data_IF_823054288364
#
_entry.id   IF_823054288364
#
_cell.length_a   1.000
_cell.length_b   1.000
_cell.length_c   1.000
_cell.angle_alpha   90.00
_cell.angle_beta   90.00
_cell.angle_gamma   90.00
#
_symmetry.space_group_name_H-M   'P 1'
#
loop_
_entity.id
_entity.type
_entity.pdbx_description
1 polymer ?
2 polymer ?
3 water ?
#
loop_
_entity_poly.entity_id
_entity_poly.type
_entity_poly.pdbx_seq_one_letter_code
_entity_poly.pdbx_strand_id
2 'polyribonucleotide' 'GG(6MZ)CU' ?
#
# COMPACT_ATOMS: atom_id res chain seq x y z
N UNK A 20 -18.50 -5.73 -3.49
CA UNK A 20 -18.66 -4.32 -3.13
C UNK A 20 -19.28 -3.51 -4.28
N UNK A 21 -20.54 -3.11 -4.09
CA UNK A 21 -21.27 -2.38 -5.15
C UNK A 21 -20.53 -1.19 -5.75
N UNK A 22 -19.80 -0.41 -4.96
CA UNK A 22 -19.08 0.74 -5.52
C UNK A 22 -18.06 0.25 -6.53
N UNK A 23 -17.21 -0.70 -6.12
CA UNK A 23 -16.19 -1.24 -6.99
C UNK A 23 -16.79 -1.87 -8.23
N UNK A 24 -18.02 -2.39 -8.14
CA UNK A 24 -18.61 -3.00 -9.32
C UNK A 24 -19.21 -1.99 -10.29
N UNK A 25 -19.55 -0.78 -9.86
CA UNK A 25 -19.75 0.30 -10.84
C UNK A 25 -18.44 0.60 -11.55
N UNK A 26 -17.40 0.95 -10.78
CA UNK A 26 -16.10 1.30 -11.35
C UNK A 26 -15.64 0.27 -12.36
N UNK A 27 -15.56 -0.99 -11.92
CA UNK A 27 -15.13 -2.07 -12.78
C UNK A 27 -15.90 -2.11 -14.11
N UNK A 28 -17.18 -1.72 -14.11
CA UNK A 28 -17.98 -1.81 -15.33
C UNK A 28 -17.62 -0.70 -16.34
N UNK A 29 -17.58 0.56 -15.90
CA UNK A 29 -17.35 1.67 -16.82
C UNK A 29 -15.93 1.67 -17.38
N UNK A 30 -15.04 0.95 -16.71
CA UNK A 30 -13.60 1.00 -16.91
C UNK A 30 -13.17 -0.43 -17.24
N UNK A 31 -12.69 -0.66 -18.45
CA UNK A 31 -12.15 -2.00 -18.71
C UNK A 31 -10.77 -2.06 -18.06
N UNK A 32 -10.73 -2.29 -16.74
CA UNK A 32 -9.43 -2.35 -16.07
C UNK A 32 -8.64 -3.54 -16.59
N UNK A 33 -7.33 -3.45 -16.44
CA UNK A 33 -6.37 -4.47 -16.87
C UNK A 33 -6.73 -5.06 -18.25
N UNK A 34 -6.85 -4.22 -19.27
CA UNK A 34 -7.25 -4.76 -20.58
C UNK A 34 -6.12 -5.55 -21.20
N UNK A 35 -6.46 -6.70 -21.78
CA UNK A 35 -5.46 -7.58 -22.37
C UNK A 35 -5.03 -7.14 -23.76
N UNK A 36 -5.70 -6.14 -24.31
CA UNK A 36 -5.47 -5.72 -25.69
C UNK A 36 -4.63 -4.47 -25.81
N UNK A 37 -3.92 -4.02 -24.75
CA UNK A 37 -3.66 -2.58 -24.77
C UNK A 37 -2.75 -2.36 -25.96
N UNK A 38 -3.20 -1.74 -27.04
CA UNK A 38 -2.22 -1.11 -27.89
C UNK A 38 -1.77 0.12 -27.13
N UNK A 39 -0.50 0.12 -26.67
CA UNK A 39 -0.10 1.23 -25.79
C UNK A 39 -0.14 2.61 -26.48
N UNK A 40 -0.57 2.68 -27.74
CA UNK A 40 -0.45 3.87 -28.57
C UNK A 40 1.02 4.28 -28.64
N UNK A 41 1.47 5.16 -27.74
CA UNK A 41 2.81 5.77 -27.74
C UNK A 41 3.27 6.16 -29.14
N UNK A 42 4.56 5.89 -29.39
CA UNK A 42 5.22 6.25 -30.64
C UNK A 42 4.86 7.68 -31.07
N UNK A 43 4.43 8.50 -30.09
CA UNK A 43 4.21 9.96 -30.06
C UNK A 43 3.81 10.47 -28.69
N UNK A 44 4.00 9.67 -27.65
CA UNK A 44 3.38 9.92 -26.37
C UNK A 44 4.44 9.99 -25.30
N UNK A 45 4.00 10.27 -24.08
CA UNK A 45 5.09 10.61 -23.21
C UNK A 45 4.69 10.07 -21.83
N UNK A 46 5.67 9.72 -20.99
CA UNK A 46 5.44 8.80 -19.88
C UNK A 46 6.12 9.30 -18.61
N UNK A 47 5.39 9.27 -17.48
CA UNK A 47 5.92 9.77 -16.21
C UNK A 47 5.64 8.84 -15.03
N UNK A 48 6.63 8.70 -14.12
CA UNK A 48 6.41 8.02 -12.84
C UNK A 48 5.59 8.90 -11.90
N UNK A 49 4.55 8.33 -11.30
CA UNK A 49 3.85 8.98 -10.19
C UNK A 49 4.16 8.25 -8.89
N UNK A 50 4.57 9.00 -7.86
CA UNK A 50 4.84 8.45 -6.55
C UNK A 50 3.86 9.02 -5.55
N UNK A 51 3.42 8.18 -4.62
CA UNK A 51 2.51 8.60 -3.56
C UNK A 51 3.00 8.04 -2.23
N UNK A 52 2.96 8.86 -1.18
CA UNK A 52 3.17 8.32 0.16
C UNK A 52 1.87 8.11 0.94
N UNK A 53 0.76 7.93 0.23
CA UNK A 53 -0.54 7.60 0.82
C UNK A 53 -1.19 6.59 -0.11
N UNK A 54 -1.40 5.33 0.31
CA UNK A 54 -2.22 4.50 -0.56
C UNK A 54 -3.67 4.91 -0.54
N UNK A 55 -4.11 5.60 0.51
CA UNK A 55 -5.45 6.12 0.45
C UNK A 55 -5.61 7.00 -0.79
N UNK A 56 -4.57 7.76 -1.13
CA UNK A 56 -4.65 8.63 -2.30
C UNK A 56 -4.77 7.83 -3.59
N UNK A 57 -4.18 6.64 -3.64
CA UNK A 57 -4.33 5.82 -4.84
C UNK A 57 -5.74 5.28 -4.94
N UNK A 58 -6.36 4.93 -3.82
CA UNK A 58 -7.76 4.52 -3.86
C UNK A 58 -8.67 5.68 -4.25
N UNK A 59 -8.40 6.87 -3.71
CA UNK A 59 -9.18 8.05 -4.07
C UNK A 59 -9.05 8.37 -5.56
N UNK A 60 -7.85 8.23 -6.11
CA UNK A 60 -7.66 8.62 -7.51
C UNK A 60 -8.38 7.68 -8.46
N UNK A 61 -8.42 6.38 -8.13
CA UNK A 61 -9.14 5.44 -8.99
C UNK A 61 -10.64 5.72 -8.96
N UNK A 62 -11.16 6.05 -7.79
CA UNK A 62 -12.59 6.30 -7.66
C UNK A 62 -12.98 7.53 -8.44
N UNK A 63 -12.38 8.66 -8.07
CA UNK A 63 -12.72 9.99 -8.55
C UNK A 63 -12.02 10.35 -9.84
N UNK A 64 -11.15 9.48 -10.37
CA UNK A 64 -10.51 9.68 -11.67
C UNK A 64 -9.85 11.06 -11.78
N UNK A 65 -9.13 11.43 -10.72
CA UNK A 65 -8.38 12.68 -10.67
C UNK A 65 -7.07 12.42 -9.95
N UNK A 66 -6.08 13.25 -10.27
CA UNK A 66 -4.81 13.25 -9.56
C UNK A 66 -4.35 14.68 -9.35
N UNK A 67 -3.43 14.83 -8.39
CA UNK A 67 -2.77 16.08 -8.05
C UNK A 67 -1.38 15.74 -7.52
N UNK A 68 -0.35 16.45 -8.01
CA UNK A 68 1.01 16.28 -7.53
C UNK A 68 1.45 17.52 -6.76
N UNK A 69 2.75 17.59 -6.44
CA UNK A 69 3.39 18.78 -5.87
C UNK A 69 3.21 19.96 -6.83
N UNK A 70 3.51 21.18 -6.36
CA UNK A 70 3.31 22.32 -7.26
C UNK A 70 4.27 22.22 -8.41
N UNK A 71 5.47 21.69 -8.13
CA UNK A 71 6.45 21.46 -9.19
C UNK A 71 6.01 20.33 -10.11
N UNK A 72 5.51 19.23 -9.54
CA UNK A 72 5.03 18.12 -10.37
C UNK A 72 3.79 18.46 -11.17
N UNK A 73 2.88 19.25 -10.58
CA UNK A 73 1.74 19.74 -11.33
C UNK A 73 2.19 20.51 -12.58
N UNK A 74 3.25 21.33 -12.46
CA UNK A 74 3.72 22.17 -13.57
C UNK A 74 4.43 21.31 -14.62
N UNK A 75 5.31 20.43 -14.18
CA UNK A 75 5.81 19.41 -15.09
C UNK A 75 4.77 18.55 -15.79
N UNK A 76 3.77 18.04 -15.09
CA UNK A 76 2.80 17.23 -15.85
C UNK A 76 2.00 18.09 -16.80
N UNK A 77 1.63 19.30 -16.37
CA UNK A 77 0.88 20.24 -17.21
C UNK A 77 1.64 20.58 -18.49
N UNK A 78 2.96 20.80 -18.37
CA UNK A 78 3.75 21.23 -19.52
C UNK A 78 3.87 20.12 -20.55
N UNK A 79 4.21 18.91 -20.11
CA UNK A 79 4.28 17.79 -21.04
C UNK A 79 2.95 17.59 -21.72
N UNK A 80 1.86 17.60 -20.95
CA UNK A 80 0.54 17.36 -21.53
C UNK A 80 0.24 18.37 -22.63
N UNK A 81 0.54 19.64 -22.37
CA UNK A 81 0.21 20.71 -23.30
C UNK A 81 1.09 20.68 -24.55
N UNK A 82 2.34 20.23 -24.43
CA UNK A 82 3.14 20.12 -25.64
C UNK A 82 2.74 18.91 -26.47
N UNK A 83 1.97 18.00 -25.90
CA UNK A 83 1.44 16.90 -26.69
C UNK A 83 0.13 17.27 -27.37
N UNK A 84 -0.65 18.22 -26.79
CA UNK A 84 -2.01 18.45 -27.31
C UNK A 84 -2.88 17.21 -27.30
N UNK A 85 -2.92 16.48 -28.37
CA UNK A 85 -3.64 15.23 -28.35
C UNK A 85 -2.97 14.33 -29.35
N UNK A 86 -1.73 14.69 -29.67
CA UNK A 86 -0.90 13.95 -30.62
C UNK A 86 -0.29 12.71 -30.00
N UNK A 87 -0.50 12.50 -28.71
CA UNK A 87 0.18 11.47 -27.96
C UNK A 87 -0.33 11.38 -26.54
N UNK A 88 -0.48 10.16 -26.05
CA UNK A 88 -1.00 9.98 -24.69
C UNK A 88 0.08 10.21 -23.65
N UNK A 89 -0.35 10.74 -22.52
CA UNK A 89 0.51 10.88 -21.34
C UNK A 89 0.10 9.78 -20.38
N UNK A 90 0.98 8.80 -20.19
CA UNK A 90 0.71 7.72 -19.25
C UNK A 90 1.44 7.97 -17.95
N UNK A 91 0.81 7.58 -16.83
CA UNK A 91 1.32 7.78 -15.48
C UNK A 91 1.44 6.44 -14.78
N UNK A 92 2.64 6.14 -14.28
CA UNK A 92 2.97 4.84 -13.68
C UNK A 92 3.02 5.02 -12.16
N UNK A 93 1.94 4.62 -11.48
CA UNK A 93 1.81 4.88 -10.06
C UNK A 93 2.57 3.84 -9.23
N UNK A 94 3.04 4.27 -8.06
CA UNK A 94 3.71 3.43 -7.08
C UNK A 94 3.84 4.11 -5.72
N UNK A 95 3.37 3.44 -4.67
CA UNK A 95 3.43 3.98 -3.30
C UNK A 95 4.83 3.79 -2.74
N UNK A 96 5.39 4.87 -2.17
CA UNK A 96 6.68 4.79 -1.50
C UNK A 96 6.72 3.60 -0.55
N UNK A 97 7.84 2.88 -0.54
CA UNK A 97 8.02 1.77 0.36
C UNK A 97 7.16 0.55 0.09
N UNK A 98 6.33 0.56 -0.96
CA UNK A 98 5.44 -0.57 -1.21
C UNK A 98 6.13 -1.74 -1.90
N UNK A 99 7.26 -1.50 -2.57
CA UNK A 99 7.95 -2.56 -3.29
C UNK A 99 7.26 -3.03 -4.56
N UNK A 100 6.28 -2.28 -5.05
CA UNK A 100 5.72 -2.54 -6.36
C UNK A 100 5.23 -1.23 -6.94
N UNK A 101 4.91 -1.27 -8.23
CA UNK A 101 3.98 -0.31 -8.83
C UNK A 101 2.58 -0.87 -8.70
N UNK A 102 1.60 0.02 -8.70
CA UNK A 102 0.25 -0.42 -8.46
C UNK A 102 -0.72 -0.13 -9.59
N UNK A 103 -0.30 0.56 -10.64
CA UNK A 103 -1.17 0.72 -11.80
C UNK A 103 -0.73 1.83 -12.73
N UNK A 104 -1.39 1.88 -13.89
CA UNK A 104 -1.11 2.83 -14.95
C UNK A 104 -2.39 3.62 -15.27
N UNK A 105 -2.23 4.92 -15.48
CA UNK A 105 -3.32 5.82 -15.82
C UNK A 105 -2.86 6.83 -16.88
N UNK A 106 -3.79 7.24 -17.73
CA UNK A 106 -3.54 8.28 -18.71
C UNK A 106 -4.00 9.63 -18.17
N UNK A 107 -3.20 10.65 -18.44
CA UNK A 107 -3.58 12.03 -18.11
C UNK A 107 -4.61 12.52 -19.11
N UNK A 108 -5.71 13.07 -18.62
CA UNK A 108 -6.85 13.37 -19.48
C UNK A 108 -7.31 14.83 -19.46
N UNK A 109 -6.63 15.70 -18.74
CA UNK A 109 -6.96 17.12 -18.81
C UNK A 109 -5.73 17.91 -18.39
N UNK A 110 -5.83 19.22 -18.58
CA UNK A 110 -4.82 20.15 -18.09
C UNK A 110 -4.98 20.26 -16.59
N UNK A 111 -4.09 20.99 -15.93
CA UNK A 111 -4.09 21.11 -14.48
C UNK A 111 -4.93 22.33 -14.09
N UNK A 112 -5.94 22.12 -13.25
CA UNK A 112 -6.53 23.23 -12.52
C UNK A 112 -5.70 23.43 -11.25
N UNK A 113 -4.97 24.53 -11.21
CA UNK A 113 -4.08 24.82 -10.09
C UNK A 113 -4.82 25.43 -8.91
N UNK A 114 -6.09 25.79 -9.08
CA UNK A 114 -6.85 26.45 -8.03
C UNK A 114 -7.48 25.45 -7.08
N UNK A 115 -8.18 24.46 -7.64
CA UNK A 115 -8.98 23.49 -6.90
C UNK A 115 -8.25 22.94 -5.68
N UNK A 116 -9.02 22.67 -4.62
CA UNK A 116 -8.50 22.01 -3.44
C UNK A 116 -8.99 20.58 -3.28
N UNK A 117 -10.06 20.19 -3.98
CA UNK A 117 -10.52 18.80 -4.08
C UNK A 117 -10.98 18.25 -2.73
N UNK A 118 -10.15 18.36 -1.70
CA UNK A 118 -10.49 17.85 -0.38
C UNK A 118 -10.80 16.37 -0.36
N UNK A 119 -10.05 15.59 -1.13
CA UNK A 119 -10.28 14.15 -1.25
C UNK A 119 -9.09 13.41 -0.68
N UNK A 120 -7.91 13.99 -0.83
CA UNK A 120 -6.68 13.33 -0.48
C UNK A 120 -6.55 13.15 1.03
N UNK A 121 -5.65 12.27 1.44
CA UNK A 121 -5.54 12.02 2.87
C UNK A 121 -4.86 13.15 3.62
N UNK A 122 -4.27 14.12 2.91
CA UNK A 122 -3.74 15.34 3.50
C UNK A 122 -4.35 16.56 2.80
N UNK A 123 -4.59 17.63 3.58
CA UNK A 123 -5.04 18.90 3.01
C UNK A 123 -4.02 19.59 2.11
N UNK A 124 -2.73 19.31 2.25
CA UNK A 124 -1.77 20.16 1.58
C UNK A 124 -1.87 20.16 0.05
N UNK A 125 -2.58 19.20 -0.55
CA UNK A 125 -2.49 19.00 -2.00
C UNK A 125 -3.41 19.97 -2.73
N UNK A 126 -2.82 21.00 -3.32
CA UNK A 126 -3.55 22.02 -4.07
C UNK A 126 -3.52 21.68 -5.54
N UNK A 127 -4.68 21.71 -6.19
CA UNK A 127 -4.76 21.44 -7.61
C UNK A 127 -5.31 20.07 -7.92
N UNK A 128 -5.43 19.82 -9.21
CA UNK A 128 -6.30 18.75 -9.67
C UNK A 128 -6.22 18.59 -11.18
N UNK A 129 -6.22 17.34 -11.66
CA UNK A 129 -6.47 17.10 -13.07
C UNK A 129 -7.08 15.73 -13.24
N UNK A 130 -7.68 15.52 -14.40
CA UNK A 130 -8.41 14.28 -14.64
C UNK A 130 -7.45 13.21 -15.10
N UNK A 131 -7.70 11.98 -14.63
CA UNK A 131 -7.00 10.79 -15.10
C UNK A 131 -8.05 9.74 -15.43
N UNK A 132 -7.70 8.84 -16.35
CA UNK A 132 -8.47 7.63 -16.63
C UNK A 132 -7.59 6.46 -16.27
N UNK A 133 -8.02 5.66 -15.31
CA UNK A 133 -7.19 4.56 -14.87
C UNK A 133 -7.37 3.37 -15.81
N UNK A 134 -6.26 2.75 -16.18
CA UNK A 134 -6.29 1.73 -17.22
C UNK A 134 -5.99 0.40 -16.56
N UNK A 135 -4.74 0.22 -16.14
CA UNK A 135 -4.33 -0.96 -15.39
C UNK A 135 -4.41 -0.66 -13.89
N UNK A 136 -4.91 -1.62 -13.13
CA UNK A 136 -4.90 -1.55 -11.67
C UNK A 136 -4.42 -2.88 -11.12
N UNK A 137 -3.10 -2.98 -10.89
CA UNK A 137 -2.47 -4.26 -10.60
C UNK A 137 -1.14 -3.97 -9.92
N UNK A 138 -0.73 -4.84 -9.01
CA UNK A 138 0.53 -4.62 -8.30
C UNK A 138 1.65 -5.36 -9.05
N UNK A 139 2.66 -4.62 -9.49
CA UNK A 139 3.79 -5.16 -10.24
C UNK A 139 5.04 -5.01 -9.37
N UNK A 140 5.60 -6.08 -8.82
CA UNK A 140 6.74 -5.93 -7.91
C UNK A 140 7.91 -5.24 -8.58
N UNK A 141 8.72 -4.56 -7.76
CA UNK A 141 9.86 -3.81 -8.26
C UNK A 141 10.83 -4.71 -9.04
N UNK A 142 11.02 -5.94 -8.58
CA UNK A 142 12.06 -6.73 -9.21
C UNK A 142 11.70 -7.19 -10.62
N UNK A 143 10.50 -6.88 -11.11
CA UNK A 143 10.16 -7.09 -12.50
C UNK A 143 10.64 -5.95 -13.40
N UNK A 144 11.06 -4.83 -12.83
CA UNK A 144 11.47 -3.67 -13.61
C UNK A 144 12.79 -3.06 -13.14
N UNK A 145 13.44 -3.63 -12.11
CA UNK A 145 14.72 -3.14 -11.61
C UNK A 145 15.80 -3.07 -12.69
N UNK A 146 15.68 -3.88 -13.75
CA UNK A 146 16.74 -3.91 -14.76
C UNK A 146 16.68 -2.71 -15.70
N UNK A 147 15.50 -2.18 -16.02
CA UNK A 147 15.39 -0.97 -16.83
C UNK A 147 15.88 0.22 -16.02
N UNK A 148 17.08 0.71 -16.33
CA UNK A 148 17.67 1.83 -15.59
C UNK A 148 17.59 3.11 -16.41
N UNK A 149 17.16 4.19 -15.77
CA UNK A 149 16.87 5.43 -16.47
C UNK A 149 18.14 6.26 -16.63
N UNK A 150 18.58 6.44 -17.89
CA UNK A 150 19.76 7.23 -18.15
C UNK A 150 19.54 8.71 -17.79
N UNK A 151 18.30 9.20 -17.94
CA UNK A 151 17.98 10.58 -17.60
C UNK A 151 17.85 10.83 -16.08
N UNK A 152 17.95 9.80 -15.24
CA UNK A 152 18.19 10.02 -13.81
C UNK A 152 19.71 9.96 -13.63
N UNK A 153 20.28 9.15 -12.74
CA UNK A 153 21.69 8.85 -12.88
C UNK A 153 21.89 7.37 -13.09
N UNK A 154 21.28 6.81 -14.13
CA UNK A 154 21.29 5.39 -14.41
C UNK A 154 20.77 4.57 -13.24
N UNK A 155 20.01 5.19 -12.33
CA UNK A 155 19.23 4.48 -11.32
C UNK A 155 18.12 3.68 -12.01
N UNK A 156 17.71 2.55 -11.42
CA UNK A 156 16.61 1.78 -12.01
C UNK A 156 15.30 2.51 -11.89
N UNK A 157 14.44 2.34 -12.89
CA UNK A 157 13.14 3.01 -12.95
C UNK A 157 12.36 2.80 -11.63
N UNK A 158 12.67 1.71 -10.90
CA UNK A 158 12.08 1.48 -9.59
C UNK A 158 12.56 2.47 -8.53
N UNK A 159 13.68 3.17 -8.78
CA UNK A 159 14.27 4.13 -7.87
C UNK A 159 13.92 5.56 -8.26
N UNK A 160 12.72 5.79 -8.78
CA UNK A 160 12.41 7.08 -9.36
C UNK A 160 11.73 7.97 -8.34
N UNK A 161 11.81 9.27 -8.57
CA UNK A 161 11.04 10.20 -7.80
C UNK A 161 9.78 10.57 -8.56
N UNK A 162 8.96 11.39 -7.93
CA UNK A 162 7.66 11.78 -8.45
C UNK A 162 7.80 12.68 -9.68
N UNK A 163 7.01 12.39 -10.73
CA UNK A 163 6.99 13.08 -12.02
C UNK A 163 8.35 13.00 -12.74
N UNK A 164 9.12 11.96 -12.47
CA UNK A 164 10.32 11.67 -13.25
C UNK A 164 9.93 11.09 -14.60
N UNK A 165 10.36 11.70 -15.69
CA UNK A 165 9.99 11.23 -17.01
C UNK A 165 10.74 9.94 -17.36
N UNK A 166 10.05 9.03 -18.05
CA UNK A 166 10.68 7.84 -18.60
C UNK A 166 10.82 8.03 -20.11
N UNK A 167 12.01 7.94 -20.67
CA UNK A 167 12.16 8.07 -22.13
C UNK A 167 11.35 7.03 -22.87
N UNK A 168 10.84 7.42 -24.05
CA UNK A 168 10.11 6.56 -24.99
C UNK A 168 10.54 5.09 -24.93
N UNK A 169 11.81 4.86 -25.26
CA UNK A 169 12.30 3.52 -25.55
C UNK A 169 12.40 2.66 -24.30
N UNK A 170 12.58 3.29 -23.15
CA UNK A 170 12.55 2.52 -21.92
C UNK A 170 11.14 2.41 -21.35
N UNK A 171 10.24 3.35 -21.71
CA UNK A 171 8.85 3.21 -21.29
C UNK A 171 8.17 2.05 -22.00
N UNK A 172 8.52 1.83 -23.28
CA UNK A 172 8.01 0.65 -23.99
C UNK A 172 8.35 -0.63 -23.22
N UNK A 173 9.60 -0.78 -22.81
CA UNK A 173 9.97 -1.96 -22.03
C UNK A 173 9.18 -2.03 -20.73
N UNK A 174 9.02 -0.89 -20.05
CA UNK A 174 8.34 -0.88 -18.76
C UNK A 174 6.86 -1.16 -18.96
N UNK A 175 6.24 -0.46 -19.91
CA UNK A 175 4.81 -0.65 -20.14
C UNK A 175 4.50 -2.09 -20.55
N UNK A 176 5.39 -2.69 -21.34
CA UNK A 176 5.17 -4.07 -21.77
C UNK A 176 5.08 -5.00 -20.56
N UNK A 177 6.03 -4.90 -19.62
CA UNK A 177 6.03 -5.88 -18.55
C UNK A 177 4.83 -5.68 -17.64
N UNK A 178 4.38 -4.43 -17.47
CA UNK A 178 3.19 -4.19 -16.66
C UNK A 178 1.95 -4.75 -17.32
N UNK A 179 1.87 -4.70 -18.63
CA UNK A 179 0.68 -5.20 -19.29
C UNK A 179 0.57 -6.70 -19.14
N UNK A 180 1.69 -7.41 -19.27
CA UNK A 180 1.68 -8.86 -19.31
C UNK A 180 1.65 -9.50 -17.94
N UNK A 181 2.29 -8.88 -16.94
CA UNK A 181 2.58 -9.54 -15.67
C UNK A 181 1.32 -10.12 -15.03
N UNK A 182 1.40 -11.40 -14.65
CA UNK A 182 0.30 -12.11 -13.98
C UNK A 182 0.28 -11.70 -12.52
N UNK A 183 -0.36 -10.55 -12.25
CA UNK A 183 -0.37 -10.02 -10.90
C UNK A 183 -1.18 -10.90 -9.96
N UNK A 184 -0.77 -10.94 -8.69
CA UNK A 184 -1.53 -11.67 -7.70
C UNK A 184 -2.26 -10.76 -6.70
N UNK A 185 -1.82 -9.52 -6.50
CA UNK A 185 -2.56 -8.56 -5.66
C UNK A 185 -2.93 -7.34 -6.49
N UNK A 186 -3.81 -6.52 -5.91
CA UNK A 186 -4.21 -5.24 -6.48
C UNK A 186 -4.72 -4.38 -5.33
N UNK A 187 -4.81 -3.06 -5.57
CA UNK A 187 -5.36 -2.22 -4.52
C UNK A 187 -6.85 -2.48 -4.32
N UNK A 188 -7.51 -3.10 -5.30
CA UNK A 188 -8.91 -3.47 -5.10
C UNK A 188 -9.06 -4.48 -3.97
N UNK A 189 -8.03 -5.31 -3.74
CA UNK A 189 -8.06 -6.23 -2.61
C UNK A 189 -8.35 -5.50 -1.33
N UNK A 190 -8.07 -4.20 -1.29
CA UNK A 190 -8.25 -3.40 -0.10
C UNK A 190 -9.35 -2.36 -0.28
N UNK A 191 -10.18 -2.52 -1.31
CA UNK A 191 -11.20 -1.53 -1.62
C UNK A 191 -12.00 -1.13 -0.39
N UNK A 192 -12.60 -2.13 0.28
CA UNK A 192 -13.47 -1.88 1.42
C UNK A 192 -12.72 -1.19 2.56
N UNK A 193 -11.46 -1.59 2.78
CA UNK A 193 -10.64 -0.96 3.80
C UNK A 193 -10.39 0.52 3.50
N UNK A 194 -9.90 0.85 2.30
CA UNK A 194 -9.66 2.27 2.02
C UNK A 194 -10.95 3.08 1.94
N UNK A 195 -12.06 2.47 1.50
CA UNK A 195 -13.32 3.19 1.41
C UNK A 195 -13.78 3.71 2.78
N UNK A 196 -13.74 2.85 3.80
CA UNK A 196 -14.11 3.32 5.14
C UNK A 196 -13.09 4.29 5.71
N UNK A 197 -11.84 4.25 5.24
CA UNK A 197 -10.92 5.28 5.70
C UNK A 197 -11.24 6.67 5.13
N UNK A 198 -12.30 6.82 4.34
CA UNK A 198 -12.76 8.15 3.97
C UNK A 198 -13.69 8.75 5.02
N UNK A 199 -14.06 8.00 6.03
CA UNK A 199 -15.02 8.47 7.01
C UNK A 199 -14.33 8.98 8.27
N UNK B 31 6.68 -21.84 24.99
CA UNK B 31 6.48 -20.55 25.65
C UNK B 31 6.26 -19.45 24.61
N UNK B 32 6.59 -18.21 24.97
CA UNK B 32 6.51 -17.07 24.06
C UNK B 32 7.87 -16.38 23.98
N UNK B 33 7.89 -15.31 23.18
CA UNK B 33 8.99 -14.37 23.15
C UNK B 33 10.34 -15.03 22.81
N UNK B 34 10.37 -15.86 21.76
CA UNK B 34 11.60 -16.62 21.47
C UNK B 34 12.79 -15.72 21.22
N UNK B 35 13.96 -16.19 21.64
CA UNK B 35 15.18 -15.45 21.41
C UNK B 35 15.70 -15.68 19.99
N UNK B 36 15.75 -16.93 19.58
CA UNK B 36 16.13 -17.29 18.22
C UNK B 36 14.84 -17.24 17.41
N UNK B 37 14.55 -16.09 16.81
CA UNK B 37 13.42 -16.02 15.88
C UNK B 37 13.87 -15.46 14.54
N UNK B 38 13.77 -16.29 13.51
CA UNK B 38 14.03 -15.90 12.13
C UNK B 38 12.68 -15.51 11.55
N UNK B 39 12.46 -14.20 11.41
CA UNK B 39 11.19 -13.68 10.94
C UNK B 39 10.83 -14.18 9.54
N UNK B 40 11.82 -14.57 8.74
CA UNK B 40 11.58 -15.02 7.38
C UNK B 40 10.80 -13.98 6.57
N UNK B 41 11.09 -12.71 6.80
CA UNK B 41 10.26 -11.70 6.15
C UNK B 41 10.38 -11.60 4.63
N UNK B 42 11.44 -12.12 4.02
CA UNK B 42 11.78 -11.89 2.61
C UNK B 42 10.55 -11.62 1.75
N UNK B 43 9.64 -12.58 1.77
CA UNK B 43 8.47 -12.62 0.89
C UNK B 43 7.15 -12.57 1.66
N UNK B 44 7.18 -12.12 2.92
CA UNK B 44 5.97 -11.89 3.70
C UNK B 44 5.44 -10.45 3.66
N UNK B 45 4.37 -10.25 4.44
CA UNK B 45 3.77 -8.94 4.63
C UNK B 45 3.40 -8.83 6.09
N UNK B 46 3.32 -7.60 6.59
CA UNK B 46 3.29 -7.28 8.01
C UNK B 46 2.29 -6.15 8.20
N UNK B 47 1.35 -6.31 9.13
CA UNK B 47 0.26 -5.35 9.30
C UNK B 47 0.05 -5.02 10.76
N UNK B 48 -0.47 -3.82 11.01
CA UNK B 48 -0.80 -3.35 12.36
C UNK B 48 -2.24 -3.72 12.68
N UNK B 49 -2.47 -4.32 13.85
CA UNK B 49 -3.81 -4.59 14.36
C UNK B 49 -4.08 -3.62 15.51
N UNK B 50 -5.16 -2.85 15.40
CA UNK B 50 -5.55 -1.95 16.50
C UNK B 50 -6.77 -2.53 17.22
N UNK B 51 -6.56 -3.10 18.40
CA UNK B 51 -7.63 -3.74 19.16
C UNK B 51 -8.42 -2.74 19.96
N UNK B 52 -9.72 -3.00 20.10
CA UNK B 52 -10.61 -2.08 20.78
C UNK B 52 -10.58 -2.26 22.28
N UNK B 53 -10.00 -3.35 22.76
CA UNK B 53 -10.13 -3.73 24.17
C UNK B 53 -9.03 -4.70 24.54
N UNK B 54 -8.54 -4.60 25.77
CA UNK B 54 -7.64 -5.61 26.28
C UNK B 54 -8.33 -6.96 26.40
N UNK B 55 -9.66 -6.98 26.49
CA UNK B 55 -10.39 -8.24 26.48
C UNK B 55 -10.05 -9.05 25.24
N UNK B 56 -10.18 -8.44 24.06
CA UNK B 56 -9.97 -9.14 22.81
C UNK B 56 -8.57 -9.73 22.74
N UNK B 57 -7.59 -9.04 23.30
CA UNK B 57 -6.24 -9.61 23.34
C UNK B 57 -6.23 -10.84 24.23
N UNK B 58 -6.85 -10.76 25.41
CA UNK B 58 -6.91 -11.92 26.29
C UNK B 58 -7.60 -13.09 25.61
N UNK B 59 -8.65 -12.80 24.84
CA UNK B 59 -9.43 -13.83 24.17
C UNK B 59 -8.68 -14.40 22.99
N UNK B 60 -7.98 -13.55 22.25
CA UNK B 60 -7.23 -14.03 21.10
C UNK B 60 -6.14 -14.98 21.52
N UNK B 61 -5.40 -14.64 22.58
CA UNK B 61 -4.27 -15.46 23.03
C UNK B 61 -4.75 -16.82 23.51
N UNK B 62 -5.83 -16.83 24.29
CA UNK B 62 -6.32 -18.07 24.86
C UNK B 62 -6.73 -19.06 23.76
N UNK B 63 -7.32 -18.56 22.68
CA UNK B 63 -8.00 -19.42 21.71
C UNK B 63 -7.47 -19.28 20.28
N UNK B 64 -6.36 -18.57 20.07
CA UNK B 64 -5.65 -18.49 18.80
C UNK B 64 -6.57 -18.15 17.63
N UNK B 65 -7.43 -17.13 17.84
CA UNK B 65 -8.17 -16.52 16.75
C UNK B 65 -8.14 -15.01 16.87
N UNK B 66 -8.50 -14.35 15.79
CA UNK B 66 -8.67 -12.91 15.82
C UNK B 66 -9.92 -12.56 15.01
N UNK B 67 -10.55 -11.44 15.36
CA UNK B 67 -11.66 -10.86 14.61
C UNK B 67 -11.35 -9.38 14.40
N UNK B 68 -11.37 -8.95 13.15
CA UNK B 68 -11.27 -7.55 12.78
C UNK B 68 -12.63 -7.05 12.30
N UNK B 69 -12.67 -5.81 11.83
CA UNK B 69 -13.88 -5.32 11.21
C UNK B 69 -14.20 -6.16 9.97
N UNK B 70 -15.39 -5.94 9.38
CA UNK B 70 -15.72 -6.67 8.16
C UNK B 70 -14.72 -6.36 7.06
N UNK B 71 -14.34 -5.09 6.90
CA UNK B 71 -13.44 -4.69 5.81
C UNK B 71 -11.98 -5.09 6.10
N UNK B 72 -11.55 -4.98 7.34
CA UNK B 72 -10.18 -5.32 7.64
C UNK B 72 -9.93 -6.82 7.56
N UNK B 73 -10.87 -7.62 8.05
CA UNK B 73 -10.82 -9.12 7.81
C UNK B 73 -10.61 -9.50 6.41
N UNK B 74 -11.04 -8.61 5.53
CA UNK B 74 -11.26 -8.94 4.14
C UNK B 74 -10.04 -8.56 3.33
N UNK B 75 -9.46 -7.41 3.67
CA UNK B 75 -8.09 -7.07 3.39
C UNK B 75 -7.17 -8.21 3.81
N UNK B 76 -7.30 -8.67 5.06
CA UNK B 76 -6.43 -9.72 5.56
C UNK B 76 -6.62 -11.02 4.80
N UNK B 77 -7.86 -11.34 4.42
CA UNK B 77 -8.13 -12.56 3.68
C UNK B 77 -7.44 -12.56 2.33
N UNK B 78 -7.54 -11.45 1.60
CA UNK B 78 -6.93 -11.37 0.28
C UNK B 78 -5.41 -11.35 0.37
N UNK B 79 -4.86 -10.65 1.37
CA UNK B 79 -3.42 -10.67 1.59
C UNK B 79 -2.94 -12.08 1.85
N UNK B 80 -3.51 -12.73 2.87
CA UNK B 80 -3.12 -14.08 3.26
C UNK B 80 -3.20 -15.03 2.07
N UNK B 81 -4.36 -15.04 1.40
CA UNK B 81 -4.57 -15.92 0.25
C UNK B 81 -3.62 -15.58 -0.88
N UNK B 82 -3.32 -14.29 -1.06
CA UNK B 82 -2.36 -13.87 -2.08
C UNK B 82 -0.99 -14.44 -1.81
N UNK B 83 -0.56 -14.41 -0.55
CA UNK B 83 0.75 -14.95 -0.19
C UNK B 83 0.87 -16.43 -0.53
N UNK B 84 -0.25 -17.16 -0.49
CA UNK B 84 -0.33 -18.61 -0.72
C UNK B 84 0.87 -19.36 -0.12
N UNK B 85 1.21 -18.99 1.11
CA UNK B 85 2.25 -19.69 1.84
C UNK B 85 3.65 -19.51 1.30
N UNK B 86 3.86 -18.59 0.36
CA UNK B 86 5.22 -18.22 -0.03
C UNK B 86 5.91 -17.37 1.04
N UNK B 87 5.16 -16.82 2.00
CA UNK B 87 5.68 -15.96 3.03
C UNK B 87 4.75 -15.80 4.22
N UNK B 88 5.29 -15.30 5.33
CA UNK B 88 4.45 -15.10 6.52
C UNK B 88 3.61 -13.85 6.41
N UNK B 89 2.50 -13.84 7.14
CA UNK B 89 1.74 -12.61 7.36
C UNK B 89 1.73 -12.36 8.86
N UNK B 90 2.51 -11.38 9.31
CA UNK B 90 2.60 -11.01 10.71
C UNK B 90 1.65 -9.86 11.05
N UNK B 91 1.19 -9.86 12.31
CA UNK B 91 0.29 -8.85 12.86
C UNK B 91 0.87 -8.29 14.13
N UNK B 92 0.92 -6.98 14.23
CA UNK B 92 1.48 -6.25 15.36
C UNK B 92 0.35 -5.63 16.15
N UNK B 93 0.17 -6.08 17.37
CA UNK B 93 -1.02 -5.68 18.12
C UNK B 93 -0.78 -4.50 19.06
N UNK B 94 -1.76 -3.61 19.10
CA UNK B 94 -1.76 -2.49 20.04
C UNK B 94 -3.21 -2.21 20.40
N UNK B 95 -3.52 -2.22 21.69
CA UNK B 95 -4.86 -1.83 22.11
C UNK B 95 -5.03 -0.34 21.86
N UNK B 96 -6.24 0.07 21.47
CA UNK B 96 -6.48 1.49 21.31
C UNK B 96 -6.14 2.20 22.61
N UNK B 97 -5.33 3.23 22.51
CA UNK B 97 -5.03 4.05 23.64
C UNK B 97 -4.09 3.46 24.65
N UNK B 98 -3.51 2.29 24.36
CA UNK B 98 -2.67 1.64 25.34
C UNK B 98 -1.32 2.32 25.48
N UNK B 99 -0.87 3.05 24.46
CA UNK B 99 0.45 3.67 24.47
C UNK B 99 1.62 2.73 24.36
N UNK B 100 1.39 1.45 24.03
CA UNK B 100 2.43 0.48 23.77
C UNK B 100 1.89 -0.59 22.83
N UNK B 101 2.79 -1.29 22.16
CA UNK B 101 2.45 -2.50 21.43
C UNK B 101 2.48 -3.69 22.38
N UNK B 102 1.65 -4.68 22.11
CA UNK B 102 1.46 -5.75 23.08
C UNK B 102 1.74 -7.15 22.55
N UNK B 103 2.22 -7.30 21.32
CA UNK B 103 2.67 -8.60 20.88
C UNK B 103 2.73 -8.69 19.37
N UNK B 104 3.11 -9.89 18.89
CA UNK B 104 3.08 -10.22 17.47
C UNK B 104 2.55 -11.64 17.30
N UNK B 105 1.67 -11.82 16.32
CA UNK B 105 1.15 -13.13 15.96
C UNK B 105 1.24 -13.31 14.45
N UNK B 106 1.37 -14.56 14.02
CA UNK B 106 1.24 -14.88 12.61
C UNK B 106 -0.19 -15.32 12.29
N UNK B 107 -0.64 -14.93 11.12
CA UNK B 107 -1.94 -15.37 10.64
C UNK B 107 -1.82 -16.79 10.11
N UNK B 108 -2.78 -17.65 10.48
CA UNK B 108 -2.66 -19.07 10.21
C UNK B 108 -3.88 -19.67 9.49
N UNK B 109 -4.84 -18.87 9.05
CA UNK B 109 -6.00 -19.43 8.37
C UNK B 109 -6.67 -18.33 7.56
N UNK B 110 -7.37 -18.74 6.51
CA UNK B 110 -8.26 -17.84 5.81
C UNK B 110 -9.37 -17.45 6.78
N UNK B 111 -10.15 -16.44 6.42
CA UNK B 111 -11.22 -15.96 7.29
C UNK B 111 -12.42 -16.89 7.19
N UNK B 112 -13.09 -17.05 8.31
CA UNK B 112 -14.17 -18.01 8.50
C UNK B 112 -15.42 -17.21 8.83
N UNK B 113 -16.43 -17.34 7.99
CA UNK B 113 -17.63 -16.52 8.13
C UNK B 113 -18.84 -17.37 8.52
N UNK B 114 -18.61 -18.42 9.32
CA UNK B 114 -19.65 -19.37 9.72
C UNK B 114 -20.54 -18.86 10.87
N UNK B 115 -20.20 -17.74 11.51
CA UNK B 115 -21.05 -17.16 12.57
C UNK B 115 -21.58 -15.76 12.23
N UNK B 126 -19.94 -11.86 11.89
CA UNK B 126 -18.60 -12.15 12.40
C UNK B 126 -17.73 -12.94 11.42
N UNK B 127 -16.46 -12.58 11.38
CA UNK B 127 -15.44 -13.37 10.70
C UNK B 127 -14.27 -13.61 11.64
N UNK B 128 -13.70 -14.81 11.55
CA UNK B 128 -12.62 -15.23 12.43
C UNK B 128 -11.53 -15.85 11.60
N UNK B 129 -10.30 -15.74 12.09
CA UNK B 129 -9.20 -16.48 11.49
C UNK B 129 -8.22 -16.85 12.59
N UNK B 130 -7.44 -17.89 12.34
CA UNK B 130 -6.50 -18.39 13.32
C UNK B 130 -5.28 -17.50 13.36
N UNK B 131 -4.66 -17.42 14.54
CA UNK B 131 -3.43 -16.68 14.74
C UNK B 131 -2.55 -17.47 15.69
N UNK B 132 -1.25 -17.53 15.42
CA UNK B 132 -0.28 -18.12 16.34
C UNK B 132 0.51 -17.02 17.02
N UNK B 133 0.28 -16.83 18.31
CA UNK B 133 0.99 -15.76 19.02
C UNK B 133 2.45 -16.14 19.21
N UNK B 134 3.34 -15.29 18.73
CA UNK B 134 4.78 -15.54 18.81
C UNK B 134 5.43 -14.74 19.92
N UNK B 135 5.08 -13.46 20.02
CA UNK B 135 5.59 -12.57 21.05
C UNK B 135 4.41 -12.01 21.82
N UNK B 136 4.42 -12.21 23.13
CA UNK B 136 3.59 -11.44 24.06
C UNK B 136 4.54 -10.66 24.96
N UNK B 137 4.52 -9.33 24.84
CA UNK B 137 5.39 -8.42 25.56
C UNK B 137 4.87 -7.01 25.32
N UNK B 138 5.09 -6.13 26.31
CA UNK B 138 4.68 -4.73 26.19
C UNK B 138 5.86 -3.92 25.68
N UNK B 139 5.73 -3.36 24.48
CA UNK B 139 6.75 -2.51 23.87
C UNK B 139 6.19 -1.10 23.80
N UNK B 140 6.71 -0.14 24.56
CA UNK B 140 6.17 1.21 24.52
C UNK B 140 6.45 1.92 23.21
N UNK B 141 5.58 2.84 22.85
CA UNK B 141 5.69 3.52 21.56
C UNK B 141 6.98 4.35 21.46
N UNK B 142 7.42 4.98 22.56
CA UNK B 142 8.71 5.67 22.62
C UNK B 142 9.84 4.94 21.94
N UNK B 143 9.79 3.62 21.92
CA UNK B 143 10.83 2.83 21.28
C UNK B 143 10.60 2.63 19.80
N UNK B 144 9.44 3.00 19.28
CA UNK B 144 9.12 2.74 17.88
C UNK B 144 8.67 4.00 17.15
N UNK B 145 8.34 5.06 17.89
CA UNK B 145 7.87 6.31 17.30
C UNK B 145 8.75 6.84 16.17
N UNK B 146 10.04 6.51 16.18
CA UNK B 146 10.96 7.10 15.22
C UNK B 146 10.85 6.47 13.84
N UNK B 147 10.11 5.38 13.71
CA UNK B 147 9.90 4.68 12.44
C UNK B 147 8.62 5.23 11.81
N UNK B 148 8.74 5.89 10.66
CA UNK B 148 7.62 6.47 9.96
C UNK B 148 7.23 5.62 8.75
N UNK B 149 5.94 5.59 8.44
CA UNK B 149 5.44 4.78 7.33
C UNK B 149 5.34 5.65 6.08
N UNK B 150 6.31 5.50 5.18
CA UNK B 150 6.29 6.25 3.93
C UNK B 150 5.18 5.78 2.97
N UNK B 151 4.32 4.87 3.41
CA UNK B 151 3.09 4.57 2.70
C UNK B 151 1.88 5.22 3.32
N UNK B 152 2.02 5.87 4.47
CA UNK B 152 0.89 6.46 5.15
C UNK B 152 1.25 7.85 5.64
N UNK B 153 1.44 8.77 4.69
CA UNK B 153 1.74 10.18 5.00
C UNK B 153 2.85 10.31 6.03
N UNK B 154 3.86 9.45 5.94
CA UNK B 154 5.01 9.46 6.84
C UNK B 154 4.60 9.58 8.31
N UNK B 155 3.53 8.84 8.70
CA UNK B 155 3.13 8.89 10.10
C UNK B 155 3.88 7.81 10.87
N UNK B 156 4.21 8.09 12.13
CA UNK B 156 4.92 7.09 12.93
C UNK B 156 4.12 5.79 13.02
N UNK B 157 4.84 4.67 12.94
CA UNK B 157 4.20 3.36 12.99
C UNK B 157 3.31 3.27 14.22
N UNK B 158 3.50 4.15 15.19
CA UNK B 158 2.68 4.14 16.39
C UNK B 158 1.40 4.95 16.21
N UNK B 159 1.24 5.61 15.08
CA UNK B 159 0.07 6.44 14.79
C UNK B 159 -0.76 5.81 13.68
N UNK B 160 -0.83 4.48 13.66
CA UNK B 160 -1.54 3.73 12.64
C UNK B 160 -2.98 3.46 13.05
N UNK B 161 -3.77 3.09 12.07
CA UNK B 161 -5.10 2.58 12.33
C UNK B 161 -5.16 1.11 11.93
N UNK B 162 -6.33 0.52 12.07
CA UNK B 162 -6.42 -0.93 11.95
C UNK B 162 -6.01 -1.41 10.56
N UNK B 163 -5.27 -2.54 10.55
CA UNK B 163 -4.72 -3.21 9.35
C UNK B 163 -3.93 -2.25 8.44
N UNK B 164 -3.34 -1.20 9.03
CA UNK B 164 -2.30 -0.47 8.33
C UNK B 164 -1.14 -1.39 8.02
N UNK B 165 -0.63 -1.31 6.80
CA UNK B 165 0.48 -2.17 6.42
C UNK B 165 1.80 -1.45 6.61
N UNK B 166 2.82 -2.22 6.98
CA UNK B 166 4.15 -1.71 7.27
C UNK B 166 5.06 -2.13 6.13
N UNK B 167 5.72 -1.21 5.45
CA UNK B 167 6.60 -1.60 4.34
C UNK B 167 7.69 -2.55 4.81
N UNK B 168 8.13 -3.43 3.90
CA UNK B 168 9.05 -4.50 4.28
C UNK B 168 10.25 -3.99 5.09
N UNK B 169 10.88 -2.91 4.65
CA UNK B 169 12.10 -2.49 5.32
C UNK B 169 11.82 -1.81 6.66
N UNK B 170 10.70 -1.09 6.79
CA UNK B 170 10.34 -0.59 8.11
C UNK B 170 9.88 -1.71 9.03
N UNK B 171 9.37 -2.82 8.47
CA UNK B 171 8.89 -3.91 9.31
C UNK B 171 10.05 -4.65 9.93
N UNK B 172 11.14 -4.84 9.19
CA UNK B 172 12.36 -5.41 9.76
C UNK B 172 12.85 -4.57 10.94
N UNK B 173 12.91 -3.26 10.79
CA UNK B 173 13.29 -2.39 11.90
C UNK B 173 12.34 -2.54 13.08
N UNK B 174 11.03 -2.59 12.82
CA UNK B 174 10.06 -2.70 13.92
C UNK B 174 10.22 -4.02 14.65
N UNK B 175 10.08 -5.12 13.90
CA UNK B 175 10.10 -6.45 14.51
C UNK B 175 11.37 -6.68 15.32
N UNK B 176 12.53 -6.21 14.83
CA UNK B 176 13.76 -6.38 15.57
C UNK B 176 13.73 -5.60 16.88
N UNK B 177 13.25 -4.36 16.86
CA UNK B 177 13.04 -3.64 18.12
C UNK B 177 12.08 -4.39 19.03
N UNK B 178 11.06 -5.02 18.45
CA UNK B 178 10.15 -5.76 19.30
C UNK B 178 10.82 -7.02 19.85
N UNK B 179 11.60 -7.71 19.03
CA UNK B 179 12.13 -9.01 19.43
C UNK B 179 13.12 -8.86 20.58
N UNK B 180 14.06 -7.94 20.46
CA UNK B 180 15.18 -7.81 21.39
C UNK B 180 14.85 -6.98 22.62
N UNK B 181 13.72 -6.29 22.64
CA UNK B 181 13.41 -5.39 23.74
C UNK B 181 13.13 -6.17 25.01
N UNK B 182 13.58 -5.63 26.14
CA UNK B 182 13.50 -6.30 27.44
C UNK B 182 12.31 -5.70 28.21
N UNK B 183 11.14 -6.32 28.08
CA UNK B 183 9.90 -5.81 28.65
C UNK B 183 9.81 -6.06 30.16
N UNK B 184 9.11 -5.15 30.86
CA UNK B 184 8.84 -5.27 32.29
C UNK B 184 7.37 -5.56 32.58
N UNK B 185 6.49 -5.34 31.62
CA UNK B 185 5.05 -5.56 31.73
C UNK B 185 4.61 -6.38 30.55
N UNK B 186 3.37 -6.87 30.60
CA UNK B 186 2.84 -7.83 29.65
C UNK B 186 1.34 -7.94 29.83
N UNK B 187 0.61 -8.24 28.75
CA UNK B 187 -0.83 -8.41 28.88
C UNK B 187 -1.18 -9.52 29.88
N UNK B 188 -0.25 -10.45 30.13
CA UNK B 188 -0.45 -11.47 31.15
C UNK B 188 -0.63 -10.86 32.53
N UNK B 189 -0.01 -9.71 32.80
CA UNK B 189 -0.11 -9.09 34.12
C UNK B 189 -1.56 -8.92 34.55
N UNK B 190 -2.42 -8.53 33.61
CA UNK B 190 -3.86 -8.41 33.89
C UNK B 190 -4.42 -9.77 34.34
#
# INVERSE_FOLDING_TARGET
>A
MGHHHHHHSSGRENLYFQGHPVLEKLKAINNYNPKDFDWNLKNGRVFIIKSYSEDDIHRSIKYSIWCSTEHGNKRLDAAYRSLNGKGPLYLLFSVNGSGHFCGVAEMKSVVDYNAYAGVWSQDKWKGKFEVKWIFVKDVPNNQLRHIRLENNDNKPVTNSRDTQEVPLEKAKQVLKIIATFKHTTSIFDDFAHYEKRQE
>B
MGHHHHHHSSGRENLYFQGHPVLEKLKAINNYNPKDFDWNLKNGRVFIIKSYSEDDIHRSIKYSIWCSTEHGNKRLDAAYRSLNGKGPLYLLFSVNGSGHFCGVAEMKSVVDYNAYAGVWSQDKWKGKFEVKWIFVKDVPNNQLRHIRLENNDNKPVTNSRDTQEVPLEKAKQVLKIIATFKHTTSIFDDFAHYEKRQE
#
